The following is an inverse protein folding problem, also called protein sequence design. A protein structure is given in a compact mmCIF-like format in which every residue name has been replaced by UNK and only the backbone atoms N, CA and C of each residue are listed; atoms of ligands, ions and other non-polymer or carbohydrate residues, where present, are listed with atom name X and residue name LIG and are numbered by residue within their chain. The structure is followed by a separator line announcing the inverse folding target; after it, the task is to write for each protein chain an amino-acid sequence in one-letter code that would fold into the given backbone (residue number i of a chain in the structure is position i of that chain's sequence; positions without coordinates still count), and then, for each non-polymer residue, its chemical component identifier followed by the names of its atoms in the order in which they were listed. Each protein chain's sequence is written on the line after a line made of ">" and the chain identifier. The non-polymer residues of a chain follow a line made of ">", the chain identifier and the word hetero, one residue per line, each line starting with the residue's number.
data_IF_140957768556
#
_entry.id   IF_140957768556
#
_cell.length_a   1.000
_cell.length_b   1.000
_cell.length_c   1.000
_cell.angle_alpha   90.00
_cell.angle_beta   90.00
_cell.angle_gamma   90.00
#
_symmetry.space_group_name_H-M   'P 1'
#
loop_
_entity.id
_entity.type
_entity.pdbx_description
1 polymer ?
#
# COMPACT_ATOMS: atom_id res chain seq x y z
N UNK A 1 -0.83 -17.89 -11.98
CA UNK A 1 -0.81 -18.19 -10.54
C UNK A 1 -0.16 -16.95 -9.54
N UNK A 2 0.84 -16.29 -10.15
CA UNK A 2 1.03 -15.23 -9.75
C UNK A 2 0.34 -13.95 -9.60
N UNK A 3 -0.55 -13.45 -10.32
CA UNK A 3 -1.26 -12.41 -9.99
C UNK A 3 -2.48 -12.75 -9.40
N UNK A 4 -2.90 -14.16 -8.52
CA UNK A 4 -3.85 -13.75 -7.32
C UNK A 4 -2.62 -14.58 -6.11
N UNK A 5 -1.30 -14.32 -6.19
CA UNK A 5 -0.78 -14.49 -5.23
C UNK A 5 -0.41 -12.89 -4.78
N UNK A 6 0.02 -12.15 -5.79
CA UNK A 6 -0.15 -11.00 -5.63
C UNK A 6 -1.02 -10.29 -5.09
N UNK A 7 -2.25 -9.97 -5.53
CA UNK A 7 -3.59 -9.65 -5.46
C UNK A 7 -3.71 -10.37 -3.94
N UNK A 8 -3.34 -11.71 -3.35
CA UNK A 8 -3.55 -12.22 -1.83
C UNK A 8 -3.03 -11.32 -0.97
N UNK A 9 -1.40 -10.85 -1.03
CA UNK A 9 -0.68 -10.47 -0.69
C UNK A 9 -1.37 -8.81 -0.49
N UNK A 10 -1.45 -8.15 -1.67
CA UNK A 10 -2.14 -6.74 -1.26
C UNK A 10 -3.26 -6.29 -0.71
N UNK A 11 -4.56 -7.70 -0.84
CA UNK A 11 -5.56 -7.47 -0.18
C UNK A 11 -5.42 -7.69 1.12
N UNK A 12 -3.90 -8.58 1.73
CA UNK A 12 -3.53 -8.68 3.02
C UNK A 12 -3.10 -7.44 3.50
N UNK A 13 -2.30 -6.25 2.93
CA UNK A 13 -2.50 -4.85 3.33
C UNK A 13 -3.59 -4.09 3.68
N UNK A 14 -4.12 -4.39 2.61
CA UNK A 14 -5.33 -3.39 2.43
C UNK A 14 -6.47 -3.78 3.76
N UNK A 15 -6.63 -5.21 3.87
CA UNK A 15 -7.33 -5.95 5.38
C UNK A 15 -6.86 -5.38 6.69
N UNK A 16 -5.30 -5.27 6.78
CA UNK A 16 -4.95 -4.72 7.77
C UNK A 16 -5.08 -3.10 7.80
N UNK A 17 -4.81 -2.55 6.94
CA UNK A 17 -5.31 -0.95 6.93
C UNK A 17 -7.01 -0.46 7.32
N UNK A 18 -7.44 -1.40 6.49
CA UNK A 18 -9.21 -1.66 7.14
C UNK A 18 -9.37 -1.78 8.71
N UNK A 19 -8.40 -2.77 9.03
CA UNK A 19 -8.82 -3.32 10.77
C UNK A 19 -8.20 -2.08 11.36
N UNK A 20 -6.86 -1.21 10.83
CA UNK A 20 -6.27 -0.14 11.22
C UNK A 20 -7.38 1.38 11.32
N UNK A 21 -7.81 1.48 10.72
CA UNK A 21 -8.96 2.41 10.48
C UNK A 21 -10.61 2.39 11.13
N UNK A 22 -11.00 0.74 11.36
CA UNK A 22 -11.84 0.29 12.26
C UNK A 22 -11.95 0.62 13.60
N UNK A 23 -13.07 0.67 14.26
CA UNK A 23 -13.05 0.51 15.70
C UNK A 23 -13.27 1.86 16.41
N UNK A 24 -13.50 1.82 18.04
CA UNK A 24 -13.44 2.90 18.69
C UNK A 24 -12.19 3.22 19.12
N UNK A 25 -11.84 4.78 19.55
CA UNK A 25 -11.00 5.70 20.45
C UNK A 25 -9.73 5.81 19.33
N UNK A 26 -9.78 5.90 18.42
CA UNK A 26 -8.63 5.87 17.51
C UNK A 26 -8.43 7.39 17.18
N UNK A 27 -7.59 8.10 17.01
CA UNK A 27 -7.06 9.29 16.97
C UNK A 27 -7.46 10.00 15.41
N UNK A 28 -7.77 11.00 14.88
CA UNK A 28 -7.89 11.19 13.91
C UNK A 28 -6.69 11.04 13.21
N UNK A 29 -5.37 11.75 14.37
CA UNK A 29 -3.71 11.28 13.81
C UNK A 29 -3.09 9.70 13.14
N UNK A 30 -4.13 9.23 14.03
CA UNK A 30 -3.46 7.90 13.95
C UNK A 30 -4.24 6.94 12.54
N UNK A 31 -5.40 7.88 12.45
CA UNK A 31 -6.00 7.27 11.02
C UNK A 31 -5.32 8.20 9.88
N UNK A 32 -4.85 8.96 9.73
CA UNK A 32 -4.08 9.41 8.85
C UNK A 32 -2.57 8.88 9.07
N UNK A 33 -1.96 8.54 10.03
CA UNK A 33 -0.46 7.89 9.89
C UNK A 33 -0.61 6.82 9.36
N UNK A 34 -1.63 5.76 9.74
CA UNK A 34 -1.86 5.03 8.98
C UNK A 34 -2.01 4.62 7.48
N UNK A 35 -2.71 5.60 7.12
CA UNK A 35 -3.37 5.52 5.27
C UNK A 35 -2.14 6.42 5.21
N UNK A 36 -1.13 7.49 5.49
CA UNK A 36 0.45 7.60 4.83
C UNK A 36 1.16 6.52 5.17
N UNK A 37 1.17 5.41 5.94
CA UNK A 37 2.23 4.35 6.29
C UNK A 37 1.90 3.83 4.58
N UNK A 38 0.64 3.08 4.46
CA UNK A 38 0.29 2.37 3.44
C UNK A 38 0.89 2.59 2.13
N UNK A 39 0.23 4.46 1.97
CA UNK A 39 0.83 4.90 0.66
C UNK A 39 2.15 4.94 0.33
N UNK A 40 3.01 5.09 1.51
CA UNK A 40 4.66 5.29 1.60
C UNK A 40 5.02 3.33 1.16
N UNK A 41 4.14 2.76 1.64
CA UNK A 41 4.43 1.34 1.11
C UNK A 41 4.40 1.07 -0.01
N UNK A 42 3.58 1.17 -0.77
CA UNK A 42 3.07 1.24 -2.67
C UNK A 42 4.05 1.61 -3.24
N UNK A 43 4.53 2.81 -2.84
CA UNK A 43 5.54 3.89 -3.60
C UNK A 43 6.85 2.66 -3.24
N UNK A 44 7.44 2.38 -2.13
CA UNK A 44 7.98 1.28 -2.20
C UNK A 44 8.19 0.23 -2.77
N UNK A 45 7.02 -0.63 -3.32
CA UNK A 45 6.77 -2.32 -3.80
C UNK A 45 6.81 -1.65 -5.10
N UNK A 46 6.17 -0.60 -5.52
CA UNK A 46 6.76 -0.50 -6.98
C UNK A 46 7.88 -0.32 -7.09
N UNK A 47 8.72 0.25 -6.11
CA UNK A 47 10.24 0.56 -6.85
C UNK A 47 10.95 -0.93 -6.80
N UNK A 48 10.53 -1.69 -5.89
CA UNK A 48 11.09 -3.11 -5.52
C UNK A 48 10.93 -4.04 -6.85
N UNK A 49 9.17 -3.78 -7.15
CA UNK A 49 9.29 -4.69 -8.07
C UNK A 49 9.45 -4.58 -9.36
N UNK A 50 9.75 -3.05 -9.92
CA UNK A 50 10.58 -2.95 -11.13
C UNK A 50 11.91 -3.01 -11.05
N UNK A 51 12.56 -3.63 -9.82
CA UNK A 51 13.79 -4.41 -9.62
C UNK A 51 13.43 -5.63 -9.11
N UNK A 52 12.73 -6.32 -9.65
CA UNK A 52 12.54 -7.75 -9.80
C UNK A 52 12.44 -8.22 -8.17
N UNK A 53 12.51 -7.35 -7.39
CA UNK A 53 12.87 -7.98 -6.08
C UNK A 53 10.73 -7.78 -5.24
N UNK A 54 10.79 -8.85 -4.49
CA UNK A 54 9.08 -9.39 -4.05
C UNK A 54 9.38 -9.95 -2.10
N UNK A 55 10.18 -9.01 -1.95
CA UNK A 55 10.65 -9.18 -0.25
C UNK A 55 9.26 -8.75 0.35
N UNK A 56 8.38 -7.68 0.04
CA UNK A 56 6.65 -7.65 0.53
C UNK A 56 6.18 -8.13 0.13
N UNK A 57 6.24 -9.36 -1.02
CA UNK A 57 5.17 -10.11 -1.26
C UNK A 57 5.66 -11.98 -1.10
N UNK A 58 5.31 -12.42 -0.37
CA UNK A 58 5.89 -13.71 0.60
C UNK A 58 4.79 -14.50 -0.61
N UNK A 59 3.93 -14.34 -0.59
CA UNK A 59 2.75 -15.35 -1.68
C UNK A 59 2.94 -15.49 -2.97
N UNK A 60 3.90 -14.29 -3.39
CA UNK A 60 4.79 -14.18 -4.97
C UNK A 60 5.65 -15.37 -4.50
N UNK A 61 6.54 -15.04 -3.69
CA UNK A 61 7.79 -16.05 -3.36
C UNK A 61 7.43 -17.14 -3.56
N UNK A 62 6.76 -17.50 -2.83
CA UNK A 62 5.56 -18.81 -2.75
C UNK A 62 5.77 -19.68 -4.38
N UNK A 63 5.17 -18.83 -4.88
CA UNK A 63 4.55 -19.48 -6.19
C UNK A 63 5.85 -18.78 -7.62
N UNK A 64 6.83 -18.08 -7.17
CA UNK A 64 7.67 -17.72 -8.52
C UNK A 64 8.64 -18.96 -8.85
N UNK A 65 8.53 -19.31 -10.21
CA UNK A 65 9.58 -20.42 -10.41
C UNK A 65 10.69 -19.93 -11.38
N UNK A 66 10.22 -18.51 -12.02
CA UNK A 66 11.41 -18.56 -13.17
C UNK A 66 11.82 -17.11 -12.45
N UNK A 67 13.41 -16.71 -12.73
CA UNK A 67 14.02 -15.28 -11.62
C UNK A 67 13.59 -14.30 -12.22
N UNK A 68 12.79 -14.04 -13.78
CA UNK A 68 12.24 -12.47 -14.36
C UNK A 68 10.87 -13.00 -14.37
N UNK A 69 9.63 -11.73 -14.23
CA UNK A 69 8.50 -11.79 -13.95
C UNK A 69 8.06 -10.56 -14.57
N UNK A 70 7.02 -10.95 -15.68
CA UNK A 70 6.20 -9.66 -16.53
C UNK A 70 5.39 -9.15 -15.52
N UNK A 71 6.36 -7.60 -14.90
CA UNK A 71 4.99 -7.15 -13.96
C UNK A 71 4.11 -5.82 -14.00
N UNK A 72 4.32 -5.40 -15.34
CA UNK A 72 3.75 -4.59 -16.17
C UNK A 72 2.43 -4.49 -15.42
N UNK A 73 1.58 -5.39 -15.23
CA UNK A 73 0.01 -5.67 -14.88
C UNK A 73 0.65 -4.97 -12.71
N UNK A 74 0.95 -5.44 -11.92
CA UNK A 74 1.74 -5.46 -10.75
C UNK A 74 1.77 -3.90 -10.59
N UNK A 75 2.44 -3.39 -11.31
CA UNK A 75 2.99 -2.16 -11.39
C UNK A 75 1.69 -0.61 -11.53
N UNK A 76 0.90 -1.35 -12.91
CA UNK A 76 -0.12 -0.57 -13.50
C UNK A 76 -0.98 -0.55 -12.35
N UNK A 77 -1.30 -1.73 -11.62
CA UNK A 77 -2.14 -1.69 -10.17
C UNK A 77 -1.48 -1.00 -9.29
N UNK A 78 -0.81 -0.71 -8.72
CA UNK A 78 0.16 -0.32 -7.55
C UNK A 78 -0.04 1.28 -8.10
N UNK A 79 0.22 2.06 -9.28
CA UNK A 79 -0.04 3.22 -9.29
C UNK A 79 -1.54 3.52 -9.26
N UNK A 80 -2.38 2.85 -10.33
CA UNK A 80 -3.91 3.16 -10.07
C UNK A 80 -3.95 2.85 -8.26
N UNK A 81 -3.22 2.21 -7.79
CA UNK A 81 -3.99 2.35 -6.15
C UNK A 81 -3.70 3.26 -5.38
N UNK A 82 -2.75 4.08 -5.62
CA UNK A 82 -1.93 4.68 -5.13
C UNK A 82 -2.37 6.24 -5.55
N UNK A 83 -3.11 6.06 -6.41
CA UNK A 83 -3.79 7.36 -6.88
C UNK A 83 -5.28 7.53 -6.71
N UNK A 84 -5.91 6.25 -6.68
CA UNK A 84 -6.75 6.37 -5.97
C UNK A 84 -6.68 6.50 -4.26
N UNK A 85 -5.70 6.06 -3.49
CA UNK A 85 -5.27 6.58 -2.04
C UNK A 85 -5.34 7.97 -2.13
N UNK A 86 -4.54 9.17 -2.90
CA UNK A 86 -4.65 10.14 -3.03
C UNK A 86 -6.05 10.91 -3.15
N UNK A 87 -6.58 10.15 -4.22
CA UNK A 87 -7.83 10.62 -4.39
C UNK A 87 -8.47 10.76 -2.83
N UNK A 88 -9.16 9.39 -2.41
CA UNK A 88 -9.92 9.28 -1.35
C UNK A 88 -9.55 9.90 -0.15
N UNK A 89 -7.95 10.02 0.33
CA UNK A 89 -7.46 10.41 1.32
C UNK A 89 -7.01 11.86 1.11
N UNK A 90 -7.04 12.70 0.23
CA UNK A 90 -6.88 14.41 0.47
C UNK A 90 -6.81 15.13 1.42
N UNK A 91 -8.42 14.69 1.83
CA UNK A 91 -8.88 15.82 3.32
C UNK A 91 -7.73 15.25 4.40
N UNK A 92 -7.49 14.01 4.45
CA UNK A 92 -6.47 13.42 5.48
C UNK A 92 -4.85 14.15 5.34
N UNK A 93 -4.54 14.21 4.13
CA UNK A 93 -3.19 15.27 3.62
C UNK A 93 -3.26 16.19 4.17
N UNK A 94 -4.66 16.84 3.74
CA UNK A 94 -4.24 18.64 4.06
C UNK A 94 -4.72 18.81 5.90
N UNK A 95 -5.45 17.92 6.45
CA UNK A 95 -5.55 18.45 7.61
C UNK A 95 -3.91 17.93 8.66
N UNK A 96 -3.56 16.55 8.08
CA UNK A 96 -1.70 16.74 8.33
C UNK A 96 -1.03 17.55 8.29
N UNK A 97 -1.25 18.18 7.36
CA UNK A 97 -0.23 19.46 7.34
C UNK A 97 -0.02 20.36 8.08
N UNK A 98 -1.87 20.52 8.80
CA UNK A 98 -2.37 21.71 9.45
C UNK A 98 -2.10 21.30 10.83
N UNK A 99 -1.84 20.18 11.11
CA UNK A 99 -1.31 19.44 12.89
C UNK A 99 -0.01 19.43 13.12
N UNK A 100 0.78 19.86 11.66
CA UNK A 100 1.84 19.86 11.71
C UNK A 100 2.31 21.96 12.15
N UNK A 101 1.35 22.31 12.23
CA UNK A 101 1.58 23.90 12.63
C UNK A 101 0.78 24.07 14.42
N UNK A 102 0.64 23.20 15.05
CA UNK A 102 0.40 23.51 16.34
C UNK A 102 1.85 23.02 17.45
N UNK A 103 2.00 23.83 18.25
CA UNK A 103 2.68 24.52 19.26
C UNK A 103 4.55 24.29 19.01
#
# INVERSE_FOLDING_TARGET
>A
MLSVAFLKDILGYLNVLNTELQGQKKLICDLISSVSALRQKLEIFEEDIKNQDFIHFPTILEYKKTSDINCSMFLSFLSDLGEEFGKRFKDCAEIGNLSQFQI
#
